data_IF_681105602013
#
_entry.id   IF_681105602013
#
_cell.length_a   1.000
_cell.length_b   1.000
_cell.length_c   1.000
_cell.angle_alpha   90.00
_cell.angle_beta   90.00
_cell.angle_gamma   90.00
#
_symmetry.space_group_name_H-M   'P 1'
#
loop_
_entity.id
_entity.type
_entity.pdbx_description
1 polymer ?
#
# COMPACT_ATOMS: atom_id res chain seq x y z
N UNK A 1 24.30 42.24 -7.53
CA UNK A 1 25.01 41.73 -8.69
C UNK A 1 25.97 40.89 -8.73
N UNK A 2 25.26 39.74 -8.38
CA UNK A 2 26.45 38.38 -9.20
C UNK A 2 26.73 38.07 -10.26
N UNK A 3 27.91 38.11 -10.38
CA UNK A 3 28.45 37.66 -11.68
C UNK A 3 28.11 35.89 -11.85
N UNK A 4 27.14 35.84 -13.05
CA UNK A 4 26.79 34.41 -13.43
C UNK A 4 28.40 34.15 -14.74
N UNK A 5 29.35 33.79 -13.90
CA UNK A 5 30.58 33.44 -15.12
C UNK A 5 29.52 32.13 -15.83
N UNK A 6 30.27 31.75 -17.64
CA UNK A 6 29.56 31.33 -17.75
C UNK A 6 30.58 30.39 -17.49
N UNK A 7 29.33 28.70 -16.61
CA UNK A 7 29.91 27.35 -17.10
C UNK A 7 30.29 26.95 -18.43
N UNK A 8 30.87 26.46 -19.03
CA UNK A 8 31.32 25.48 -20.49
C UNK A 8 29.67 24.15 -20.07
N UNK A 9 29.54 24.45 -21.50
CA UNK A 9 27.79 23.74 -21.75
C UNK A 9 28.12 22.30 -21.43
N UNK A 10 29.48 21.52 -21.98
CA UNK A 10 29.60 20.00 -20.93
C UNK A 10 29.62 19.78 -19.09
N UNK A 11 29.89 20.69 -18.72
CA UNK A 11 29.53 20.63 -17.05
C UNK A 11 28.25 21.09 -16.98
N UNK A 12 27.38 21.23 -17.64
CA UNK A 12 25.77 21.51 -17.32
C UNK A 12 25.75 20.42 -17.61
N UNK A 13 25.78 19.79 -19.09
CA UNK A 13 25.38 18.43 -19.59
C UNK A 13 26.03 17.27 -18.65
N UNK A 14 27.38 17.42 -17.89
CA UNK A 14 27.68 16.60 -17.23
C UNK A 14 26.92 16.33 -15.49
N UNK A 15 26.56 17.65 -15.16
CA UNK A 15 26.02 17.92 -14.18
C UNK A 15 24.29 17.13 -14.12
N UNK A 16 23.86 17.22 -15.25
CA UNK A 16 22.19 17.03 -15.45
C UNK A 16 22.52 15.75 -15.89
N UNK A 17 23.23 15.51 -16.00
CA UNK A 17 23.49 13.49 -16.17
C UNK A 17 23.89 13.46 -14.82
N UNK A 18 25.00 13.40 -14.07
CA UNK A 18 25.18 13.17 -12.52
C UNK A 18 23.86 13.49 -12.16
N UNK A 19 23.32 14.34 -11.91
CA UNK A 19 21.74 14.47 -10.58
C UNK A 19 20.56 13.40 -11.46
N UNK A 20 20.55 12.83 -12.92
CA UNK A 20 19.61 12.33 -13.05
C UNK A 20 20.05 10.57 -12.91
N UNK A 21 21.14 10.91 -12.72
CA UNK A 21 21.51 9.31 -12.40
C UNK A 21 21.56 9.08 -10.60
N UNK A 22 20.79 10.17 -10.15
CA UNK A 22 20.48 9.73 -8.71
C UNK A 22 19.22 10.15 -8.42
N UNK A 23 18.42 9.03 -8.46
CA UNK A 23 17.07 9.23 -7.90
C UNK A 23 17.33 8.52 -6.73
N UNK A 24 17.47 9.18 -5.37
CA UNK A 24 17.37 9.13 -4.01
C UNK A 24 16.08 8.39 -3.52
N UNK A 25 15.27 7.82 -4.51
CA UNK A 25 13.97 7.06 -4.29
C UNK A 25 13.42 5.65 -4.49
N UNK A 26 13.24 4.90 -3.81
CA UNK A 26 12.99 3.51 -4.15
C UNK A 26 11.12 3.48 -3.70
N UNK A 27 10.71 2.90 -4.90
CA UNK A 27 9.01 2.76 -4.29
C UNK A 27 8.77 1.72 -3.38
N UNK A 28 8.50 1.78 -2.39
CA UNK A 28 7.89 0.80 -1.63
C UNK A 28 6.72 0.07 -1.64
N UNK A 29 5.59 0.79 -2.22
CA UNK A 29 4.28 0.48 -2.76
C UNK A 29 4.05 0.44 -4.08
N UNK A 30 3.86 -0.79 -4.62
CA UNK A 30 3.97 -0.82 -5.92
C UNK A 30 2.76 -2.15 -6.13
N UNK A 31 1.95 -2.14 -7.07
CA UNK A 31 1.00 -2.91 -7.73
C UNK A 31 1.42 -3.39 -8.99
N UNK A 32 1.74 -4.58 -9.45
CA UNK A 32 1.25 -4.81 -10.53
C UNK A 32 0.72 -5.83 -11.38
N UNK A 33 0.50 -6.25 -12.21
CA UNK A 33 -0.47 -6.78 -13.06
C UNK A 33 -1.01 -8.45 -12.58
N UNK A 34 -0.22 -8.99 -10.77
CA UNK A 34 -0.53 -9.97 -10.40
C UNK A 34 -1.49 -9.18 -9.06
N UNK A 35 -1.89 -8.02 -9.34
CA UNK A 35 -3.41 -7.06 -8.62
C UNK A 35 -3.96 -7.32 -9.29
N UNK A 36 -4.29 -8.34 -9.37
CA UNK A 36 -5.63 -8.72 -10.74
C UNK A 36 -6.60 -8.00 -10.69
N UNK A 37 -7.26 -6.96 -11.65
CA UNK A 37 -8.04 -5.91 -11.61
C UNK A 37 -7.95 -4.37 -11.22
N UNK A 38 -6.77 -4.33 -10.48
CA UNK A 38 -6.24 -3.04 -10.08
C UNK A 38 -4.90 -2.31 -10.70
N UNK A 39 -4.18 -3.77 -10.51
CA UNK A 39 -2.55 -3.73 -10.50
C UNK A 39 -2.49 -3.44 -12.54
N UNK A 40 -1.86 -2.06 -13.04
CA UNK A 40 -1.68 -2.75 -14.65
C UNK A 40 0.12 -2.65 -14.88
N UNK A 41 1.04 -2.67 -13.84
CA UNK A 41 2.46 -1.89 -13.94
C UNK A 41 2.58 -3.78 -14.11
N UNK A 42 2.88 -4.14 -15.88
CA UNK A 42 3.60 -4.95 -16.17
C UNK A 42 4.78 -5.55 -15.77
N UNK A 43 5.32 -6.54 -15.12
CA UNK A 43 6.34 -6.36 -14.25
C UNK A 43 7.94 -5.71 -15.11
N UNK A 44 7.93 -6.27 -16.74
CA UNK A 44 9.31 -5.64 -17.53
C UNK A 44 9.32 -4.37 -17.44
N UNK A 45 7.75 -3.66 -17.88
CA UNK A 45 7.94 -2.41 -18.36
C UNK A 45 8.59 -1.65 -16.60
N UNK A 46 7.75 -2.20 -15.71
CA UNK A 46 8.04 -1.63 -13.85
C UNK A 46 9.64 -1.95 -13.94
N UNK A 47 9.72 -2.78 -13.99
CA UNK A 47 11.59 -2.83 -13.79
C UNK A 47 12.95 -1.96 -14.52
N UNK A 48 12.17 -2.19 -16.03
CA UNK A 48 12.78 -1.32 -17.09
C UNK A 48 12.56 0.64 -16.65
N UNK A 49 11.59 0.98 -16.11
CA UNK A 49 11.00 2.01 -16.33
C UNK A 49 11.96 2.62 -14.77
N UNK A 50 11.95 1.63 -13.77
CA UNK A 50 12.78 1.83 -12.20
C UNK A 50 14.63 2.54 -12.71
N UNK A 51 15.10 1.60 -13.41
CA UNK A 51 16.16 1.32 -14.12
C UNK A 51 16.03 2.77 -14.82
N UNK A 52 15.88 3.23 -15.45
CA UNK A 52 15.48 4.50 -16.99
C UNK A 52 15.72 5.69 -15.52
N UNK A 53 14.83 5.50 -14.89
CA UNK A 53 15.00 6.49 -13.56
C UNK A 53 15.58 6.51 -12.52
N UNK A 54 16.94 5.85 -13.22
CA UNK A 54 18.39 5.29 -12.18
C UNK A 54 18.08 5.00 -10.54
N UNK A 55 16.64 4.61 -10.31
CA UNK A 55 16.06 4.22 -8.69
C UNK A 55 17.22 2.42 -8.56
N UNK A 56 17.82 2.43 -7.59
CA UNK A 56 18.55 1.04 -6.93
C UNK A 56 17.68 0.21 -6.70
N UNK A 57 15.98 0.12 -6.64
CA UNK A 57 15.73 -1.13 -5.87
C UNK A 57 14.08 -0.66 -6.35
N UNK A 58 13.08 -1.71 -6.33
CA UNK A 58 11.61 -1.23 -6.24
C UNK A 58 11.05 -2.07 -5.25
N UNK A 59 9.96 -2.28 -4.49
CA UNK A 59 8.82 -3.41 -4.41
C UNK A 59 8.02 -3.69 -5.43
N UNK A 60 7.70 -5.16 -4.92
CA UNK A 60 6.58 -5.22 -5.12
C UNK A 60 5.72 -5.57 -4.04
N UNK A 61 4.37 -5.05 -4.13
CA UNK A 61 3.11 -5.17 -2.70
C UNK A 61 1.49 -5.64 -3.18
N UNK A 62 1.62 -6.45 -3.84
CA UNK A 62 0.72 -7.12 -4.92
C UNK A 62 -0.76 -7.29 -3.42
N UNK A 63 -1.74 -6.95 -3.97
CA UNK A 63 -2.88 -7.00 -3.07
C UNK A 63 -3.05 -8.77 -2.95
N UNK A 64 -3.08 -9.29 -1.44
CA UNK A 64 -3.38 -10.04 -0.65
C UNK A 64 -2.43 -11.40 -1.50
N UNK A 65 -1.54 -11.45 -1.94
CA UNK A 65 -0.66 -12.34 -2.52
C UNK A 65 0.66 -11.88 -3.35
N UNK A 66 1.49 -13.18 -3.45
CA UNK A 66 2.91 -12.99 -3.72
C UNK A 66 2.78 -13.38 -4.77
N UNK A 67 2.12 -13.71 -5.84
CA UNK A 67 1.88 -14.58 -6.97
C UNK A 67 3.37 -14.11 -8.17
N UNK A 68 3.68 -12.96 -8.45
CA UNK A 68 4.31 -12.72 -9.27
C UNK A 68 6.09 -12.45 -8.61
N UNK A 69 6.33 -13.20 -7.49
CA UNK A 69 7.29 -12.87 -6.48
C UNK A 69 8.53 -13.60 -7.44
N UNK A 70 8.65 -14.81 -7.66
CA UNK A 70 9.83 -15.71 -8.50
C UNK A 70 10.17 -14.30 -9.72
N UNK A 71 8.78 -14.11 -11.02
CA UNK A 71 9.12 -13.66 -11.72
C UNK A 71 9.90 -11.93 -11.47
N UNK A 72 9.28 -11.33 -10.94
CA UNK A 72 9.74 -9.76 -10.60
C UNK A 72 10.99 -9.93 -9.97
N UNK A 73 11.42 -11.27 -8.88
CA UNK A 73 13.20 -11.66 -8.48
C UNK A 73 13.66 -11.52 -9.97
N UNK A 74 13.36 -12.34 -11.09
CA UNK A 74 13.89 -12.56 -12.36
C UNK A 74 14.36 -11.32 -12.51
N UNK A 75 13.19 -10.75 -13.01
CA UNK A 75 13.42 -9.70 -14.04
C UNK A 75 14.06 -8.30 -13.31
N UNK A 76 14.11 -8.09 -12.28
CA UNK A 76 14.64 -7.16 -11.21
C UNK A 76 16.01 -7.32 -11.32
N UNK A 77 16.72 -8.39 -10.94
CA UNK A 77 18.06 -8.71 -11.04
C UNK A 77 18.89 -9.25 -12.01
N UNK A 78 17.81 -9.13 -13.08
CA UNK A 78 18.20 -9.00 -14.70
C UNK A 78 18.81 -7.76 -15.10
N UNK A 79 18.28 -6.65 -14.49
CA UNK A 79 18.02 -5.53 -14.74
C UNK A 79 19.01 -4.83 -13.77
N UNK A 80 19.52 -5.28 -12.85
CA UNK A 80 20.36 -5.05 -11.96
C UNK A 80 19.92 -3.89 -11.25
N UNK A 81 18.63 -4.17 -10.68
CA UNK A 81 17.83 -3.56 -9.41
C UNK A 81 17.50 -4.49 -8.33
N UNK A 82 17.66 -3.94 -7.21
CA UNK A 82 16.95 -4.72 -6.18
C UNK A 82 16.05 -5.06 -6.06
N UNK A 83 15.25 -5.78 -5.89
CA UNK A 83 13.88 -6.48 -5.49
C UNK A 83 13.75 -6.49 -4.34
N UNK A 84 12.70 -5.72 -3.89
CA UNK A 84 12.47 -5.75 -2.39
C UNK A 84 10.72 -6.70 -2.80
N UNK A 85 10.26 -7.66 -1.99
CA UNK A 85 9.66 -8.41 -2.24
C UNK A 85 8.52 -8.39 -0.73
N UNK A 86 7.01 -8.03 -1.27
CA UNK A 86 6.70 -7.79 -0.31
C UNK A 86 4.84 -8.38 -0.64
N UNK A 87 4.07 -7.58 -0.01
CA UNK A 87 2.63 -7.95 -0.50
C UNK A 87 1.89 -6.65 0.38
N UNK A 88 0.92 -6.42 -0.04
CA UNK A 88 -0.16 -5.31 0.40
C UNK A 88 -1.19 -6.37 0.97
N UNK A 89 -0.97 -6.86 2.36
CA UNK A 89 -2.36 -7.88 3.15
C UNK A 89 -3.63 -7.02 3.44
N UNK A 90 -4.47 -7.63 3.18
CA UNK A 90 -5.98 -7.36 3.44
C UNK A 90 -5.92 -7.58 5.01
N UNK A 91 -5.81 -6.69 5.95
CA UNK A 91 -5.64 -6.30 7.26
C UNK A 91 -7.17 -6.16 8.18
N UNK A 92 -7.90 -7.24 9.33
CA UNK A 92 -8.71 -7.18 9.70
C UNK A 92 -8.76 -6.66 11.17
N UNK A 93 -9.58 -5.55 12.02
CA UNK A 93 -8.93 -5.47 13.44
C UNK A 93 -9.33 -6.48 14.50
N UNK A 94 -10.15 -7.62 14.30
CA UNK A 94 -11.34 -8.14 15.05
C UNK A 94 -10.33 -9.34 15.08
N UNK A 95 -10.21 -10.12 16.23
CA UNK A 95 -9.31 -11.23 16.59
C UNK A 95 -9.97 -12.05 15.94
N UNK A 96 -11.06 -12.60 15.34
CA UNK A 96 -12.06 -13.90 15.51
C UNK A 96 -11.80 -13.93 13.41
N UNK A 97 -11.27 -14.94 13.13
CA UNK A 97 -11.22 -15.05 11.72
C UNK A 97 -12.41 -16.31 11.71
N UNK A 98 -13.52 -16.24 12.95
CA UNK A 98 -14.34 -17.39 13.34
C UNK A 98 -15.53 -16.96 12.55
N UNK A 99 -16.85 -18.23 12.38
CA UNK A 99 -18.03 -18.18 11.71
C UNK A 99 -19.12 -16.87 12.26
N UNK A 100 -18.46 -16.05 13.15
CA UNK A 100 -19.73 -14.87 13.97
C UNK A 100 -19.05 -13.97 12.98
N UNK A 101 -18.08 -14.03 12.12
CA UNK A 101 -17.82 -12.01 11.27
C UNK A 101 -18.54 -12.97 10.12
N UNK A 102 -18.87 -14.41 9.83
CA UNK A 102 -20.15 -14.35 8.67
C UNK A 102 -21.24 -14.42 8.82
N UNK A 103 -21.36 -14.43 10.28
CA UNK A 103 -23.25 -14.34 10.85
C UNK A 103 -23.51 -12.56 11.05
N UNK A 104 -22.39 -12.01 11.52
CA UNK A 104 -22.28 -10.23 11.19
C UNK A 104 -22.56 -9.96 10.23
N UNK A 105 -21.13 -10.31 9.55
CA UNK A 105 -21.71 -9.59 7.75
C UNK A 105 -22.77 -10.22 7.09
N UNK A 106 -23.17 -11.23 7.28
CA UNK A 106 -24.38 -11.61 6.99
C UNK A 106 -25.58 -10.70 7.56
N UNK A 107 -25.37 -10.40 8.51
CA UNK A 107 -26.73 -9.59 8.98
C UNK A 107 -26.68 -8.03 8.60
N UNK A 108 -25.43 -7.61 8.40
CA UNK A 108 -25.00 -5.93 7.54
C UNK A 108 -25.36 -5.87 6.25
N UNK A 109 -25.07 -7.26 5.28
CA UNK A 109 -25.33 -7.71 3.90
C UNK A 109 -26.85 -7.71 3.55
N UNK A 110 -27.89 -7.90 4.89
CA UNK A 110 -29.05 -7.88 4.41
C UNK A 110 -29.64 -6.77 4.50
N UNK A 111 -29.05 -5.41 5.23
CA UNK A 111 -29.50 -4.09 5.14
C UNK A 111 -28.78 -3.17 3.85
N UNK A 112 -27.29 -3.60 3.43
CA UNK A 112 -27.30 -2.90 2.43
C UNK A 112 -26.60 -3.92 0.96
N UNK A 113 -27.16 -3.17 0.06
CA UNK A 113 -27.11 -3.37 -1.26
C UNK A 113 -26.04 -2.98 -2.07
N UNK A 114 -25.17 -2.36 -1.60
CA UNK A 114 -23.92 -1.50 -1.81
C UNK A 114 -22.57 -2.19 -1.84
N UNK A 115 -22.25 -2.89 -3.24
CA UNK A 115 -20.98 -4.03 -3.11
C UNK A 115 -19.66 -3.28 -2.96
N UNK A 116 -19.63 -2.08 -2.43
CA UNK A 116 -17.95 -1.51 -2.59
C UNK A 116 -17.69 -0.88 -1.73
N UNK A 117 -17.10 -2.08 -0.64
CA UNK A 117 -15.81 -1.54 0.51
C UNK A 117 -14.86 -1.01 -0.26
N UNK A 118 -14.04 -0.78 -1.01
CA UNK A 118 -13.04 -0.53 -1.86
C UNK A 118 -13.21 0.91 -2.21
N UNK A 119 -14.32 1.52 -2.64
CA UNK A 119 -15.08 3.08 -2.67
C UNK A 119 -15.11 4.16 -1.53
N UNK A 120 -14.49 3.84 -0.52
CA UNK A 120 -14.58 5.22 0.26
C UNK A 120 -13.12 5.91 0.54
N UNK A 121 -13.06 6.64 -1.18
CA UNK A 121 -11.69 6.77 -1.24
C UNK A 121 -11.49 8.64 -1.41
N UNK A 122 -12.81 9.09 -1.09
CA UNK A 122 -12.72 10.76 -1.92
C UNK A 122 -13.10 11.87 -0.80
N UNK A 123 -14.09 11.34 -0.12
CA UNK A 123 -15.03 12.16 0.74
C UNK A 123 -15.36 11.73 2.05
N UNK A 124 -14.94 12.50 3.07
CA UNK A 124 -15.17 11.88 4.41
C UNK A 124 -16.40 12.86 4.44
N UNK A 125 -18.03 13.40 3.68
CA UNK A 125 -18.52 13.55 3.72
C UNK A 125 -19.72 12.06 3.77
N UNK A 126 -18.88 10.67 3.30
CA UNK A 126 -19.48 9.66 3.25
C UNK A 126 -19.23 8.83 4.33
N UNK A 127 -18.60 9.55 5.30
CA UNK A 127 -18.21 8.51 6.57
C UNK A 127 -19.38 8.24 7.55
N UNK A 128 -20.01 7.52 6.90
CA UNK A 128 -21.39 6.64 7.55
C UNK A 128 -20.40 5.65 8.74
N UNK A 129 -21.55 6.29 10.36
CA UNK A 129 -20.85 5.66 11.49
C UNK A 129 -21.62 3.68 11.17
N UNK A 130 -21.39 3.65 10.17
CA UNK A 130 -21.68 1.99 10.32
C UNK A 130 -20.42 1.69 9.63
N UNK A 131 -19.70 2.22 8.93
CA UNK A 131 -18.76 2.06 8.07
C UNK A 131 -17.32 2.50 9.06
N UNK A 132 -17.37 2.10 10.32
CA UNK A 132 -16.56 2.80 11.56
C UNK A 132 -15.39 1.55 11.51
N UNK A 133 -14.08 1.92 11.63
CA UNK A 133 -13.04 1.29 11.24
C UNK A 133 -12.70 -0.37 11.59
N UNK A 134 -13.91 -0.57 12.86
CA UNK A 134 -13.20 -1.73 13.87
C UNK A 134 -13.90 -2.85 12.74
N UNK A 135 -14.89 -2.58 11.82
CA UNK A 135 -15.17 -3.61 11.05
C UNK A 135 -15.10 -3.51 9.33
N UNK A 136 -14.29 -2.75 9.63
CA UNK A 136 -13.47 -2.83 7.73
C UNK A 136 -12.34 -3.77 7.77
N UNK A 137 -12.15 -4.00 6.59
CA UNK A 137 -10.77 -4.13 6.08
C UNK A 137 -9.96 -3.51 5.59
N UNK A 138 -8.05 -3.72 5.78
CA UNK A 138 -7.92 -2.74 5.95
C UNK A 138 -7.01 -3.32 5.27
N UNK A 139 -6.00 -2.41 4.79
CA UNK A 139 -4.77 -3.03 4.05
C UNK A 139 -3.73 -2.37 4.70
N UNK A 140 -2.66 -3.38 5.21
CA UNK A 140 -1.22 -3.20 5.52
C UNK A 140 0.06 -3.76 4.25
N UNK A 141 0.43 -2.87 4.38
CA UNK A 141 1.86 -2.86 3.17
C UNK A 141 3.13 -3.76 4.26
N UNK A 142 3.10 -5.09 3.77
CA UNK A 142 4.60 -6.00 4.21
C UNK A 142 5.81 -6.61 3.39
N UNK A 143 7.16 -5.83 3.85
CA UNK A 143 7.81 -6.13 3.39
C UNK A 143 9.12 -7.16 3.61
N UNK A 144 9.79 -7.90 2.60
CA UNK A 144 10.52 -9.17 3.38
C UNK A 144 11.71 -8.32 3.39
N UNK A 145 12.08 -8.27 4.88
CA UNK A 145 13.64 -8.35 5.06
C UNK A 145 15.14 -8.46 4.94
N UNK A 146 14.62 -10.22 5.06
CA UNK A 146 15.49 -11.17 4.83
C UNK A 146 14.72 -12.50 4.29
N UNK A 147 15.38 -14.04 4.28
CA UNK A 147 14.66 -14.87 3.59
C UNK A 147 13.62 -15.44 4.84
N UNK A 148 13.66 -15.57 5.78
CA UNK A 148 13.04 -15.75 7.19
C UNK A 148 11.67 -15.07 6.66
N UNK A 149 11.82 -13.57 6.66
CA UNK A 149 10.87 -12.99 6.24
C UNK A 149 10.19 -13.23 4.64
N UNK A 150 10.84 -13.75 4.23
CA UNK A 150 10.35 -14.30 2.28
C UNK A 150 8.85 -15.50 3.25
N UNK A 151 9.86 -16.22 3.21
CA UNK A 151 9.31 -17.57 3.94
C UNK A 151 8.07 -17.15 4.92
N UNK A 152 7.53 -16.14 5.62
CA UNK A 152 6.73 -16.17 6.72
C UNK A 152 5.58 -14.85 5.83
N UNK A 153 5.87 -14.69 4.64
CA UNK A 153 4.72 -13.48 3.89
C UNK A 153 4.04 -14.65 3.16
N UNK A 154 4.54 -15.79 2.62
CA UNK A 154 4.50 -16.86 2.30
C UNK A 154 3.05 -17.70 2.67
N UNK A 155 3.81 -17.65 4.13
CA UNK A 155 2.48 -18.20 5.20
C UNK A 155 1.50 -17.66 5.54
N UNK A 156 1.73 -15.76 5.57
CA UNK A 156 0.72 -15.28 5.95
C UNK A 156 -0.14 -15.64 4.47
N UNK A 157 0.14 -15.69 3.24
CA UNK A 157 -0.87 -15.60 2.62
C UNK A 157 -1.39 -16.84 2.28
N UNK A 158 -1.11 -17.96 2.64
CA UNK A 158 -1.32 -19.16 2.79
C UNK A 158 -2.25 -19.31 3.70
N UNK A 159 -1.92 -18.63 4.96
CA UNK A 159 -3.08 -18.76 5.89
C UNK A 159 -4.20 -17.65 5.58
N UNK A 160 -3.87 -17.00 4.91
CA UNK A 160 -4.86 -15.14 4.42
C UNK A 160 -6.42 -16.42 3.58
N UNK A 161 -6.11 -17.03 2.45
CA UNK A 161 -6.83 -17.98 2.06
C UNK A 161 -7.19 -19.47 2.54
N UNK A 162 -6.44 -20.12 3.61
CA UNK A 162 -7.16 -21.58 3.91
C UNK A 162 -7.79 -20.91 4.76
N UNK A 163 -7.75 -19.76 5.76
CA UNK A 163 -8.83 -19.38 6.87
C UNK A 163 -9.08 -18.39 7.02
N UNK A 164 -8.46 -16.79 6.37
CA UNK A 164 -9.38 -15.75 6.34
C UNK A 164 -10.17 -15.57 5.30
N UNK A 165 -10.10 -16.90 4.29
CA UNK A 165 -10.85 -16.02 2.86
C UNK A 165 -12.69 -15.70 3.15
N UNK A 166 -12.79 -14.66 3.09
CA UNK A 166 -14.14 -14.29 2.79
C UNK A 166 -14.34 -12.79 1.93
N UNK A 167 -14.75 -12.67 0.62
CA UNK A 167 -14.35 -12.41 -0.32
C UNK A 167 -13.00 -12.18 -0.99
N UNK A 168 -11.91 -11.73 0.43
CA UNK A 168 -10.61 -11.05 0.34
C UNK A 168 -10.28 -12.09 1.32
N UNK A 169 -8.80 -12.32 0.51
CA UNK A 169 -7.76 -12.95 1.84
C UNK A 169 -7.26 -12.43 2.53
N UNK A 170 -8.06 -12.66 3.81
CA UNK A 170 -7.66 -11.50 5.23
C UNK A 170 -6.98 -12.63 6.25
N UNK A 171 -6.02 -11.51 6.58
CA UNK A 171 -4.94 -11.67 8.10
C UNK A 171 -5.87 -10.99 9.51
N UNK A 172 -5.22 -11.41 10.69
CA UNK A 172 -5.94 -10.43 11.93
C UNK A 172 -4.40 -10.54 12.48
N UNK A 173 -4.78 -10.05 14.07
CA UNK A 173 -3.66 -9.69 14.62
C UNK A 173 -2.75 -11.31 15.25
N UNK A 174 -3.34 -11.68 14.79
CA UNK A 174 -2.75 -12.83 15.79
C UNK A 174 -1.81 -13.96 14.63
N UNK A 175 -2.73 -13.95 13.60
CA UNK A 175 -1.54 -14.28 12.15
C UNK A 175 -0.46 -13.47 12.27
N UNK A 176 -0.26 -12.27 12.08
CA UNK A 176 0.48 -11.33 11.78
C UNK A 176 1.55 -11.17 12.73
N UNK A 177 1.47 -11.59 14.29
CA UNK A 177 2.18 -11.87 15.12
C UNK A 177 2.74 -12.76 15.02
N UNK A 178 2.41 -13.86 14.85
CA UNK A 178 2.77 -15.54 15.21
C UNK A 178 3.76 -15.66 13.55
N UNK A 179 4.00 -14.69 12.68
CA UNK A 179 4.48 -14.72 11.50
C UNK A 179 5.46 -13.22 11.03
N UNK A 180 5.48 -12.47 12.25
CA UNK A 180 5.83 -10.94 11.77
C UNK A 180 7.49 -11.14 11.89
N UNK A 181 8.02 -12.16 11.99
CA UNK A 181 9.83 -12.57 12.26
C UNK A 181 10.68 -12.05 10.48
N UNK A 182 11.35 -11.22 10.62
CA UNK A 182 12.38 -11.04 9.60
C UNK A 182 10.69 -10.13 8.54
N UNK A 183 10.05 -9.54 8.71
CA UNK A 183 8.89 -8.44 7.88
C UNK A 183 9.23 -7.03 8.54
N UNK A 184 9.24 -6.13 7.38
CA UNK A 184 9.18 -4.78 7.79
C UNK A 184 7.65 -4.51 7.37
N UNK A 185 6.68 -3.96 8.50
CA UNK A 185 5.69 -3.69 8.15
C UNK A 185 5.32 -1.55 7.86
N UNK A 186 4.63 -1.55 7.12
CA UNK A 186 4.10 0.18 6.65
C UNK A 186 2.63 0.29 7.14
N UNK A 187 2.90 1.16 7.91
CA UNK A 187 1.12 1.62 8.21
C UNK A 187 0.08 1.59 7.27
N UNK A 188 0.65 1.47 5.59
CA UNK A 188 -0.58 1.19 5.02
C UNK A 188 -0.96 2.51 4.48
N UNK A 189 -1.61 2.52 3.42
CA UNK A 189 -2.08 3.64 2.40
C UNK A 189 -3.46 4.66 3.17
N UNK A 190 -4.09 5.24 2.48
CA UNK A 190 -5.28 5.55 3.20
C UNK A 190 -6.63 4.71 3.84
N UNK A 191 -6.42 3.03 3.08
CA UNK A 191 -7.00 2.27 3.90
C UNK A 191 -6.47 1.62 5.12
N UNK A 192 -5.42 1.94 5.33
CA UNK A 192 -4.35 1.28 6.38
C UNK A 192 -5.55 1.79 7.53
N UNK A 193 -5.31 0.83 8.52
CA UNK A 193 -6.11 1.09 9.94
C UNK A 193 -5.89 2.13 10.51
N UNK A 194 -4.74 2.82 11.01
CA UNK A 194 -4.23 3.96 11.66
C UNK A 194 -4.88 5.43 11.13
N UNK A 195 -4.94 5.32 9.94
CA UNK A 195 -5.51 6.29 8.93
C UNK A 195 -7.07 6.09 8.50
N UNK A 196 -7.43 4.84 8.72
CA UNK A 196 -8.98 5.21 9.11
C UNK A 196 -9.83 5.21 9.95
N UNK A 197 -8.69 4.89 11.59
CA UNK A 197 -9.23 5.96 12.23
C UNK A 197 -9.18 7.24 12.65
N UNK A 198 -7.78 7.82 11.78
CA UNK A 198 -7.69 9.34 11.83
C UNK A 198 -8.79 10.04 10.64
N UNK A 199 -8.84 9.42 10.14
CA UNK A 199 -10.54 10.10 9.33
C UNK A 199 -11.73 10.25 9.63
N UNK A 200 -12.07 9.46 10.64
CA UNK A 200 -13.21 9.66 12.08
C UNK A 200 -12.67 10.86 12.94
N UNK A 201 -11.18 10.99 12.90
CA UNK A 201 -10.77 12.38 13.91
C UNK A 201 -11.05 11.40 15.50
N UNK A 202 -10.86 9.67 15.20
CA UNK A 202 -10.50 9.07 16.42
C UNK A 202 -8.82 8.64 16.69
N UNK A 203 -7.92 10.10 17.17
CA UNK A 203 -6.80 9.48 17.69
C UNK A 203 -6.42 8.48 18.40
N UNK A 204 -7.11 8.23 19.29
CA UNK A 204 -6.79 7.32 20.42
C UNK A 204 -6.75 6.06 20.25
N UNK A 205 -7.80 5.59 18.92
CA UNK A 205 -7.88 4.26 18.45
C UNK A 205 -6.89 3.90 17.59
N UNK A 206 -6.61 5.32 16.74
CA UNK A 206 -5.00 5.27 15.69
C UNK A 206 -3.74 4.98 16.66
N UNK A 207 -3.77 5.73 18.11
CA UNK A 207 -2.48 5.38 18.65
C UNK A 207 -2.97 3.72 19.24
N UNK A 208 -3.69 3.10 19.68
CA UNK A 208 -4.14 2.24 19.87
C UNK A 208 -3.36 0.98 19.24
N UNK A 209 -4.06 1.26 17.96
CA UNK A 209 -3.73 0.34 17.12
C UNK A 209 -2.14 0.17 15.85
N UNK A 210 -1.42 1.68 16.65
CA UNK A 210 -0.32 1.84 16.01
C UNK A 210 1.01 1.40 17.29
N UNK A 211 0.26 1.18 18.52
CA UNK A 211 0.98 0.67 19.66
C UNK A 211 1.07 -0.79 19.55
N UNK A 212 -0.11 -1.04 19.12
CA UNK A 212 -0.04 -3.06 18.84
C UNK A 212 0.93 -3.18 17.69
N UNK A 213 0.78 -2.72 16.50
CA UNK A 213 1.92 -3.01 15.37
C UNK A 213 3.04 -2.96 15.95
N UNK A 214 3.60 -2.14 16.35
CA UNK A 214 4.99 -1.71 17.18
C UNK A 214 5.25 -2.84 18.25
N UNK A 215 3.73 -3.60 18.94
CA UNK A 215 4.57 -4.52 19.64
C UNK A 215 4.82 -5.58 19.09
N UNK A 216 4.09 -5.86 17.64
CA UNK A 216 4.15 -7.17 17.17
C UNK A 216 5.71 -7.23 16.11
N UNK A 217 6.06 -5.85 15.50
CA UNK A 217 7.17 -5.84 15.02
C UNK A 217 8.33 -4.85 15.59
N UNK A 218 8.40 -4.41 16.40
CA UNK A 218 9.12 -3.41 16.93
C UNK A 218 9.17 -2.20 16.59
N UNK A 219 9.78 -1.37 17.21
CA UNK A 219 10.27 -0.19 16.41
C UNK A 219 11.11 0.07 15.04
N UNK A 220 11.74 -0.79 15.20
CA UNK A 220 12.47 -0.64 13.99
C UNK A 220 12.26 -1.78 12.89
N UNK A 221 11.18 -2.05 12.84
CA UNK A 221 10.80 -2.68 11.65
C UNK A 221 9.33 -2.17 11.50
N UNK A 222 8.97 -1.67 12.12
CA UNK A 222 7.08 -0.32 11.81
C UNK A 222 7.66 1.00 11.17
N UNK A 223 7.08 1.47 10.34
CA UNK A 223 7.08 2.48 9.90
C UNK A 223 5.96 3.53 9.37
N UNK A 224 5.60 4.40 9.99
CA UNK A 224 4.35 5.49 9.37
C UNK A 224 4.55 5.53 7.66
N UNK A 225 3.84 4.87 7.14
CA UNK A 225 4.01 5.37 5.53
C UNK A 225 3.06 6.73 5.85
N UNK A 226 3.17 7.56 4.61
CA UNK A 226 3.03 9.02 4.18
C UNK A 226 2.68 8.71 2.77
N UNK A 227 1.28 8.89 2.15
CA UNK A 227 1.06 9.14 0.78
C UNK A 227 0.29 10.71 0.51
N UNK A 228 0.70 10.93 -0.41
CA UNK A 228 0.22 12.62 -0.61
C UNK A 228 -0.38 12.75 -2.25
N UNK A 229 -1.71 12.27 -2.45
CA UNK A 229 -2.02 12.28 -3.97
C UNK A 229 -3.22 13.41 -3.70
N UNK A 230 -2.86 14.52 -2.99
CA UNK A 230 -3.82 15.70 -2.94
C UNK A 230 -5.21 15.61 -2.22
N UNK A 231 -5.42 14.44 -2.28
CA UNK A 231 -6.85 14.38 -1.44
C UNK A 231 -7.04 15.04 -0.61
N UNK A 232 -8.57 15.41 -0.34
CA UNK A 232 -8.94 15.89 0.97
C UNK A 232 -8.68 15.19 2.28
N UNK A 233 -8.81 13.87 2.00
CA UNK A 233 -8.50 12.85 2.80
C UNK A 233 -7.26 12.91 3.06
N UNK A 234 -5.90 12.97 2.39
CA UNK A 234 -4.93 12.95 2.94
C UNK A 234 -4.34 14.03 3.88
N UNK A 235 -4.97 14.98 3.45
CA UNK A 235 -4.87 16.63 4.03
C UNK A 235 -5.34 16.31 5.50
N UNK A 236 -6.31 14.98 6.15
CA UNK A 236 -6.70 15.04 7.39
C UNK A 236 -6.36 14.20 8.41
N UNK A 237 -5.71 13.36 7.26
CA UNK A 237 -4.64 12.02 8.20
C UNK A 237 -3.22 12.19 8.14
N UNK A 238 -2.25 12.95 7.53
CA UNK A 238 -0.96 13.20 7.48
C UNK A 238 -0.90 13.58 8.55
N UNK A 239 -1.02 14.61 8.81
CA UNK A 239 -0.71 15.38 10.67
C UNK A 239 -1.10 14.64 11.85
N UNK A 240 -2.07 13.82 11.41
CA UNK A 240 -2.32 12.59 12.82
C UNK A 240 -1.05 11.67 12.26
N UNK A 241 -0.86 11.12 11.31
CA UNK A 241 -0.05 10.15 11.28
C UNK A 241 1.45 10.41 11.53
N UNK A 242 1.89 11.43 10.98
CA UNK A 242 3.33 12.56 11.14
C UNK A 242 2.95 12.32 13.33
N UNK A 243 1.93 13.05 14.29
CA UNK A 243 1.62 12.84 15.20
C UNK A 243 2.13 11.68 15.95
N UNK A 244 1.56 10.56 14.94
CA UNK A 244 1.91 9.28 15.72
C UNK A 244 3.42 8.73 15.79
N UNK A 245 3.60 8.94 14.63
CA UNK A 245 5.07 9.18 14.16
C UNK A 245 6.51 9.55 14.98
N UNK A 246 6.10 10.28 15.48
CA UNK A 246 6.65 11.37 16.64
C UNK A 246 6.62 11.19 18.16
N UNK A 247 5.09 10.74 18.05
CA UNK A 247 4.74 9.82 19.82
C UNK A 247 5.71 8.15 20.23
N UNK A 248 5.69 7.61 18.95
CA UNK A 248 6.55 6.14 19.56
C UNK A 248 7.59 6.46 18.88
N UNK A 249 8.42 7.53 18.16
CA UNK A 249 9.75 7.24 17.71
C UNK A 249 10.13 6.36 16.26
N UNK A 250 9.05 6.58 15.74
CA UNK A 250 8.97 5.48 14.37
C UNK A 250 9.46 6.64 13.40
N UNK A 251 10.03 5.82 12.15
CA UNK A 251 10.63 6.38 11.00
C UNK A 251 9.59 6.40 10.03
N UNK A 252 9.29 7.58 9.04
CA UNK A 252 8.50 7.30 8.30
C UNK A 252 8.84 7.48 6.69
N UNK A 253 7.76 6.70 5.94
CA UNK A 253 8.13 6.47 4.60
C UNK A 253 7.20 7.31 3.57
N UNK A 254 8.05 7.64 2.56
CA UNK A 254 6.67 8.18 1.93
C UNK A 254 6.64 7.43 0.49
N UNK A 255 5.31 6.83 0.28
CA UNK A 255 5.14 6.17 -1.05
C UNK A 255 4.17 7.05 -1.92
N UNK A 256 3.63 6.39 -3.18
CA UNK A 256 2.96 6.55 -3.80
C UNK A 256 1.87 5.26 -4.52
N UNK A 257 1.69 4.40 -3.66
CA UNK A 257 0.57 3.56 -3.91
C UNK A 257 0.60 3.28 -5.80
N UNK A 258 1.46 3.19 -6.38
CA UNK A 258 1.77 3.25 -7.85
C UNK A 258 0.95 1.69 -8.49
N UNK A 259 -0.11 1.81 -9.10
CA UNK A 259 -1.21 1.20 -10.15
C UNK A 259 -0.46 0.91 -11.25
N UNK A 260 0.15 1.44 -11.75
CA UNK A 260 0.68 1.62 -13.31
C UNK A 260 1.65 2.59 -13.47
N UNK A 261 2.90 2.60 -14.58
CA UNK A 261 3.89 2.79 -15.12
C UNK A 261 4.22 4.20 -15.40
N UNK A 262 3.31 4.60 -16.76
CA UNK A 262 3.28 5.88 -17.47
C UNK A 262 1.73 6.63 -17.15
N UNK A 263 2.31 7.77 -17.15
CA UNK A 263 0.89 8.53 -17.42
C UNK A 263 0.13 8.54 -18.13
N UNK A 264 0.17 7.92 -19.49
CA UNK A 264 0.07 7.16 -20.17
C UNK A 264 -1.30 6.31 -20.11
N UNK A 265 -0.86 5.31 -19.39
CA UNK A 265 -1.65 4.33 -18.66
C UNK A 265 -2.58 4.31 -17.59
N UNK A 266 -2.71 5.34 -17.98
CA UNK A 266 -4.15 6.36 -16.94
C UNK A 266 -5.65 5.92 -17.36
N UNK A 267 -5.81 5.94 -18.74
CA UNK A 267 -6.96 5.66 -19.48
C UNK A 267 -7.20 4.10 -18.99
N UNK A 268 -6.05 3.44 -19.29
CA UNK A 268 -6.22 2.09 -19.39
C UNK A 268 -6.47 1.09 -18.03
N UNK A 269 -6.24 1.91 -17.27
CA UNK A 269 -6.37 1.88 -15.92
C UNK A 269 -7.59 1.90 -15.40
N UNK A 270 -8.23 3.08 -15.46
CA UNK A 270 -9.28 3.59 -15.42
C UNK A 270 -10.97 2.31 -15.94
N UNK A 271 -10.42 2.37 -17.01
CA UNK A 271 -10.97 1.33 -17.48
C UNK A 271 -11.42 -0.31 -16.74
N UNK A 272 -9.96 -0.28 -16.27
CA UNK A 272 -10.31 -1.64 -15.41
C UNK A 272 -10.56 -1.39 -13.97
N UNK A 273 -10.24 -0.62 -13.18
CA UNK A 273 -11.36 -0.15 -12.21
C UNK A 273 -12.39 -0.25 -12.36
N UNK A 274 -13.17 0.27 -14.14
CA UNK A 274 -14.50 -0.12 -14.11
C UNK A 274 -14.91 -1.29 -14.22
N UNK A 275 -14.05 -2.18 -14.53
CA UNK A 275 -14.24 -3.73 -14.33
C UNK A 275 -14.53 -4.41 -13.07
N UNK A 276 -13.59 -3.83 -12.44
CA UNK A 276 -13.30 -4.17 -11.17
C UNK A 276 -14.46 -3.77 -10.19
N UNK A 277 -15.01 -2.50 -10.27
CA UNK A 277 -16.03 -2.03 -8.89
C UNK A 277 -17.50 -1.96 -10.37
N UNK A 278 -17.31 -2.76 -11.28
CA UNK A 278 -18.84 -2.77 -12.25
C UNK A 278 -19.81 -1.63 -12.95
N UNK A 279 -18.38 -0.65 -12.60
CA UNK A 279 -19.07 1.06 -13.04
C UNK A 279 -18.70 0.82 -14.86
N UNK A 280 -19.23 1.84 -15.25
CA UNK A 280 -18.82 2.47 -16.44
C UNK A 280 -18.28 3.70 -16.75
N UNK A 281 -17.20 3.76 -17.34
CA UNK A 281 -16.34 4.94 -17.84
C UNK A 281 -17.25 6.14 -17.48
N UNK A 282 -18.03 5.92 -18.19
CA UNK A 282 -19.10 7.26 -18.14
C UNK A 282 -19.87 7.83 -16.64
N UNK A 283 -19.56 6.96 -15.75
CA UNK A 283 -20.01 6.99 -14.69
C UNK A 283 -18.84 8.66 -14.04
N UNK A 284 -19.80 9.28 -13.65
CA UNK A 284 -19.25 10.16 -12.70
C UNK A 284 -18.91 10.02 -11.41
N UNK A 285 -19.24 9.19 -10.70
CA UNK A 285 -19.10 8.47 -9.20
C UNK A 285 -17.90 7.73 -9.11
N UNK A 286 -17.46 7.35 -10.49
CA UNK A 286 -16.12 5.64 -10.28
C UNK A 286 -15.05 6.07 -9.45
N UNK A 287 -14.38 5.24 -8.99
CA UNK A 287 -13.12 5.14 -8.37
C UNK A 287 -12.40 5.18 -9.49
N UNK A 288 -11.08 6.56 -8.95
CA UNK A 288 -10.52 6.65 -10.14
C UNK A 288 -9.22 6.97 -9.39
N UNK A 289 -7.68 6.54 -9.93
CA UNK A 289 -6.35 7.02 -9.41
C UNK A 289 -5.94 8.23 -10.03
#
# INVERSE_FOLDING_TARGET
>A
MILLQKTPPDVFIQTYFYLRKMANFVHLHVHTDYSVLDGCAKLPVLVNRVKELGMPAVAMTDHGNMCGAIDFYQAANKAGIKPIIGMEAYYINDHTLNDDIKELMKSVRDKDKSDDIDGIESDPSLLNPQNYPKYQIHHKTLLARNYEGFLNLAKLTSESYERGFYRKPRIDFETLAKYSKGIIALSGCINGVASQYLLYSDYENARRVTANFVDIFGRENYYIELQNHFLPADKKVIPGLVKLAREFGLKMVATNDSHYVYKKDADAHDAMLCINTGSLVSDADRMRY
#
